data_IF_890729087967
#
_entry.id   IF_890729087967
#
_cell.length_a   1.000
_cell.length_b   1.000
_cell.length_c   1.000
_cell.angle_alpha   90.00
_cell.angle_beta   90.00
_cell.angle_gamma   90.00
#
_symmetry.space_group_name_H-M   'P 1'
#
loop_
_entity.id
_entity.type
_entity.pdbx_description
1 polymer ?
#
# COMPACT_ATOMS: atom_id res chain seq x y z
N UNK A 1 21.79 -10.51 -4.74
CA UNK A 1 20.13 -10.70 -4.66
C UNK A 1 20.29 -10.64 -6.61
N UNK A 2 19.74 -11.66 -6.83
CA UNK A 2 19.20 -12.01 -8.41
C UNK A 2 17.92 -11.57 -8.44
N UNK A 3 17.52 -10.15 -9.26
CA UNK A 3 16.07 -9.83 -9.49
C UNK A 3 15.67 -10.97 -10.24
N UNK A 4 16.06 -11.92 -11.00
CA UNK A 4 15.24 -12.80 -11.79
C UNK A 4 14.38 -13.62 -10.41
N UNK A 5 15.25 -13.91 -9.21
CA UNK A 5 14.57 -14.89 -7.93
C UNK A 5 13.05 -14.17 -7.90
N UNK A 6 12.33 -12.78 -8.34
CA UNK A 6 11.11 -12.30 -8.28
C UNK A 6 10.52 -11.89 -9.27
N UNK A 7 10.94 -12.85 -10.63
CA UNK A 7 10.34 -12.77 -11.92
C UNK A 7 9.57 -13.85 -12.33
N UNK A 8 7.80 -13.57 -12.71
CA UNK A 8 7.34 -14.50 -13.28
C UNK A 8 5.89 -13.98 -14.19
N UNK A 9 5.88 -14.97 -15.00
CA UNK A 9 4.69 -14.72 -15.82
C UNK A 9 3.99 -14.43 -15.83
N UNK A 10 3.10 -13.01 -16.12
CA UNK A 10 1.77 -12.17 -15.93
C UNK A 10 1.46 -11.84 -17.21
N UNK A 11 0.54 -12.34 -17.15
CA UNK A 11 -0.39 -12.11 -18.81
C UNK A 11 -0.75 -10.73 -18.65
N UNK A 12 -0.81 -9.76 -20.02
CA UNK A 12 -1.08 -8.10 -19.35
C UNK A 12 -2.72 -7.86 -19.51
N UNK A 13 -3.27 -8.96 -19.76
CA UNK A 13 -4.73 -8.82 -19.55
C UNK A 13 -5.47 -9.45 -17.75
N UNK A 14 -4.64 -9.87 -17.26
CA UNK A 14 -4.85 -10.42 -16.09
C UNK A 14 -4.19 -8.72 -15.10
N UNK A 15 -4.13 -7.87 -15.66
CA UNK A 15 -3.22 -6.76 -15.10
C UNK A 15 -4.50 -5.53 -15.06
N UNK A 16 -5.87 -5.48 -13.78
CA UNK A 16 -5.99 -4.88 -13.57
C UNK A 16 -6.16 -3.06 -14.67
N UNK A 17 -6.99 -2.85 -15.27
CA UNK A 17 -6.88 -1.49 -15.93
C UNK A 17 -7.87 -0.42 -15.36
N UNK A 18 -8.92 -0.87 -14.38
CA UNK A 18 -9.93 -0.07 -13.47
C UNK A 18 -9.92 -1.02 -12.65
N UNK A 19 -10.22 -0.39 -11.41
CA UNK A 19 -10.72 -1.36 -10.31
C UNK A 19 -12.07 -1.82 -10.32
N UNK A 20 -12.30 -2.85 -9.77
CA UNK A 20 -13.78 -3.36 -9.15
C UNK A 20 -14.64 -2.09 -9.15
N UNK A 21 -15.85 -2.40 -9.40
CA UNK A 21 -16.60 -1.50 -9.31
C UNK A 21 -17.41 -1.21 -7.91
N UNK A 22 -17.35 -2.18 -7.23
CA UNK A 22 -17.85 -2.49 -5.87
C UNK A 22 -17.00 -3.14 -5.32
N UNK A 23 -15.81 -2.27 -4.80
CA UNK A 23 -14.58 -2.62 -3.95
C UNK A 23 -14.61 -3.84 -3.57
N UNK A 24 -15.14 -4.26 -2.34
CA UNK A 24 -15.10 -5.01 -1.96
C UNK A 24 -16.02 -6.50 -2.51
N UNK A 25 -16.59 -6.71 -3.79
CA UNK A 25 -16.74 -7.75 -4.44
C UNK A 25 -14.97 -8.71 -4.89
N UNK A 26 -14.21 -7.62 -4.84
CA UNK A 26 -13.17 -8.40 -5.67
C UNK A 26 -12.04 -8.90 -5.04
N UNK A 27 -11.38 -9.84 -5.37
CA UNK A 27 -11.26 -11.39 -5.39
C UNK A 27 -9.87 -11.07 -4.36
N UNK A 28 -10.14 -11.99 -3.04
CA UNK A 28 -9.24 -11.78 -2.22
C UNK A 28 -8.87 -13.30 -2.03
N UNK A 29 -6.62 -13.68 -1.92
CA UNK A 29 -6.58 -15.04 -2.01
C UNK A 29 -5.95 -14.71 -0.35
N UNK A 30 -6.03 -15.35 0.13
CA UNK A 30 -5.49 -15.95 1.86
C UNK A 30 -4.35 -17.07 1.65
N UNK A 31 -3.25 -16.57 2.20
CA UNK A 31 -2.41 -17.67 2.04
C UNK A 31 -1.46 -18.05 3.52
N UNK A 32 -1.52 -19.51 4.38
CA UNK A 32 -1.30 -20.20 5.31
C UNK A 32 -0.03 -20.33 5.18
N UNK A 33 0.65 -18.77 6.03
CA UNK A 33 2.27 -18.81 5.62
C UNK A 33 2.99 -20.06 6.35
N UNK A 34 2.29 -21.15 7.12
CA UNK A 34 3.23 -22.23 7.53
C UNK A 34 2.90 -23.52 6.76
N UNK A 35 1.59 -23.66 6.42
CA UNK A 35 0.98 -24.53 5.75
C UNK A 35 1.12 -24.62 4.14
N UNK A 36 1.12 -23.54 3.33
CA UNK A 36 1.15 -22.73 2.21
C UNK A 36 -0.05 -22.99 1.63
N UNK A 37 -0.97 -23.10 2.17
CA UNK A 37 -2.75 -23.05 2.17
C UNK A 37 -2.77 -21.87 1.40
N UNK A 38 -3.92 -22.05 0.00
CA UNK A 38 -4.10 -21.41 -0.36
C UNK A 38 -6.12 -21.58 -0.56
N UNK A 39 -6.94 -20.32 -0.12
CA UNK A 39 -7.89 -20.18 -0.19
C UNK A 39 -8.37 -18.58 -1.33
N UNK A 40 -9.51 -18.88 -1.92
CA UNK A 40 -10.08 -18.11 -2.50
C UNK A 40 -11.47 -17.45 -1.82
N UNK A 41 -11.23 -16.31 -1.52
CA UNK A 41 -12.29 -15.08 -0.89
C UNK A 41 -12.86 -14.07 -1.61
N UNK A 42 -13.48 -13.27 -1.51
CA UNK A 42 -13.59 -11.88 -1.98
C UNK A 42 -13.45 -10.87 -0.80
N UNK A 43 -13.31 -9.63 -1.15
CA UNK A 43 -12.18 -8.84 0.07
C UNK A 43 -13.55 -8.44 1.33
N UNK A 44 -14.86 -8.38 0.96
CA UNK A 44 -16.25 -8.69 1.82
C UNK A 44 -16.09 -9.47 3.11
N UNK A 45 -14.99 -10.31 2.66
CA UNK A 45 -14.76 -11.94 3.64
C UNK A 45 -13.87 -11.47 4.65
N UNK A 46 -12.92 -10.76 4.38
CA UNK A 46 -11.83 -10.12 5.44
C UNK A 46 -12.20 -10.08 6.98
N UNK A 47 -13.40 -9.78 6.91
CA UNK A 47 -13.50 -9.66 8.37
C UNK A 47 -13.35 -11.18 9.38
N UNK A 48 -14.17 -12.51 8.14
CA UNK A 48 -14.05 -13.56 8.73
C UNK A 48 -12.60 -14.32 9.22
N UNK A 49 -11.81 -13.56 8.55
CA UNK A 49 -10.15 -14.14 8.59
C UNK A 49 -9.24 -13.17 9.77
N UNK A 50 -9.93 -12.22 10.79
CA UNK A 50 -9.87 -11.38 12.00
C UNK A 50 -9.98 -11.99 12.64
N UNK A 51 -9.56 -12.20 14.28
CA UNK A 51 -10.10 -12.41 15.66
C UNK A 51 -10.33 -11.20 16.42
N UNK A 52 -10.64 -11.80 17.51
CA UNK A 52 -10.60 -10.62 18.15
C UNK A 52 -9.60 -10.09 18.57
N UNK A 53 -9.44 -8.77 19.35
CA UNK A 53 -8.70 -8.18 19.54
C UNK A 53 -7.36 -7.85 18.34
N UNK A 54 -7.33 -8.30 17.33
CA UNK A 54 -6.53 -7.86 16.09
C UNK A 54 -7.03 -6.29 15.58
N UNK A 55 -5.98 -5.95 15.78
CA UNK A 55 -5.67 -4.31 15.04
C UNK A 55 -5.28 -4.47 13.61
N UNK A 56 -6.39 -3.74 12.83
CA UNK A 56 -6.20 -3.31 11.42
C UNK A 56 -5.74 -1.89 11.64
N UNK A 57 -4.04 -1.71 10.85
CA UNK A 57 -3.12 -0.33 10.92
C UNK A 57 -3.63 -0.24 9.33
N UNK A 58 -4.52 1.21 9.15
CA UNK A 58 -4.71 1.51 7.74
C UNK A 58 -3.99 2.67 7.29
N UNK A 59 -2.87 2.95 6.34
CA UNK A 59 -2.23 4.52 5.77
C UNK A 59 -3.83 5.13 5.43
N UNK A 60 -3.96 6.00 6.22
CA UNK A 60 -4.53 7.29 5.69
C UNK A 60 -3.21 8.32 5.43
N UNK A 61 -2.87 8.82 4.24
CA UNK A 61 -2.06 9.35 3.53
C UNK A 61 -2.54 11.16 3.43
N UNK A 62 -2.02 11.84 3.64
CA UNK A 62 -2.89 13.51 4.09
C UNK A 62 -1.81 14.34 3.41
N UNK A 63 -2.13 15.12 2.23
CA UNK A 63 -1.40 16.07 1.69
C UNK A 63 -1.35 17.36 2.28
N UNK A 64 -0.15 17.65 2.82
CA UNK A 64 -0.12 19.09 3.83
C UNK A 64 0.92 19.61 3.12
N UNK A 65 0.51 21.11 2.61
CA UNK A 65 1.46 22.13 2.04
C UNK A 65 2.48 22.74 2.88
N UNK A 66 3.87 21.83 3.22
CA UNK A 66 4.33 21.77 4.34
C UNK A 66 5.75 22.53 3.94
N UNK A 67 6.15 22.43 2.17
CA UNK A 67 7.10 22.99 1.62
C UNK A 67 7.24 24.98 1.95
N UNK A 68 8.46 25.16 2.56
CA UNK A 68 8.94 26.37 2.46
C UNK A 68 10.16 26.78 1.91
N UNK A 69 10.42 27.73 1.46
CA UNK A 69 11.34 27.93 0.84
C UNK A 69 12.26 28.98 1.35
N UNK A 70 13.77 29.46 1.74
CA UNK A 70 13.95 30.53 2.64
C UNK A 70 15.67 30.87 1.70
N UNK A 71 16.12 31.46 2.82
CA UNK A 71 17.57 31.90 2.57
C UNK A 71 17.92 32.11 3.94
N UNK A 72 19.55 31.42 4.61
CA UNK A 72 20.11 31.96 5.55
C UNK A 72 20.59 33.40 5.67
N UNK A 73 20.08 33.85 6.52
CA UNK A 73 20.44 35.24 6.98
C UNK A 73 21.76 34.86 8.20
N UNK A 74 22.98 35.76 7.78
CA UNK A 74 23.35 36.87 6.76
C UNK A 74 23.72 36.03 5.20
N UNK A 75 24.13 35.01 5.31
CA UNK A 75 25.04 34.22 4.58
C UNK A 75 24.42 33.89 2.91
N UNK A 76 22.77 34.27 2.81
CA UNK A 76 22.20 33.95 1.70
C UNK A 76 21.70 32.79 0.80
N UNK A 77 22.11 31.68 1.46
CA UNK A 77 22.19 30.41 1.03
C UNK A 77 21.41 29.92 0.73
N UNK A 78 20.94 28.91 0.22
CA UNK A 78 19.17 28.88 -0.47
C UNK A 78 18.78 27.87 1.08
N UNK A 79 17.64 27.42 1.68
CA UNK A 79 17.33 26.49 2.29
C UNK A 79 15.75 25.90 2.04
N UNK A 80 15.32 24.79 2.18
CA UNK A 80 14.05 24.28 2.01
C UNK A 80 13.14 23.49 3.18
N UNK A 81 12.54 23.96 3.41
CA UNK A 81 11.53 22.74 4.95
C UNK A 81 10.81 22.36 4.40
N UNK A 82 10.91 21.17 5.49
CA UNK A 82 8.82 20.45 4.78
C UNK A 82 8.69 20.57 6.50
N UNK A 83 7.79 21.20 6.62
CA UNK A 83 6.69 20.98 7.84
C UNK A 83 6.39 19.72 7.95
N UNK A 84 6.59 18.85 9.36
CA UNK A 84 5.79 17.95 9.90
C UNK A 84 5.00 18.05 10.69
N UNK A 85 3.98 17.01 10.85
CA UNK A 85 2.96 17.17 12.21
C UNK A 85 3.25 16.14 13.06
#
# INVERSE_FOLDING_TARGET
MDLSEFDFHLPDELIAQEAEPIRDAARLMSLGRVTGEIEHRRVCDVADLLKRDDLIVVNDTRVIPARLLGRRDPSGGAVEWLLLS
#
